data_IF_917579821031
#
_entry.id   IF_917579821031
#
_cell.length_a   1.000
_cell.length_b   1.000
_cell.length_c   1.000
_cell.angle_alpha   90.00
_cell.angle_beta   90.00
_cell.angle_gamma   90.00
#
_symmetry.space_group_name_H-M   'P 1'
#
loop_
_entity.id
_entity.type
_entity.pdbx_description
1 polymer ?
#
# COMPACT_ATOMS: atom_id res chain seq x y z
N UNK A 1 -9.31 0.63 -12.37
CA UNK A 1 -10.31 1.28 -11.28
C UNK A 1 -11.69 1.37 -12.14
N UNK A 2 -12.19 0.97 -10.69
CA UNK A 2 -13.71 0.93 -11.91
C UNK A 2 -14.13 3.03 -12.07
N UNK A 3 -15.14 2.88 -12.85
CA UNK A 3 -15.67 4.17 -13.21
C UNK A 3 -16.11 5.15 -12.02
N UNK A 4 -16.14 4.93 -11.10
CA UNK A 4 -16.87 5.26 -9.78
C UNK A 4 -15.95 5.10 -8.30
N UNK A 5 -14.93 4.53 -8.93
CA UNK A 5 -14.17 4.56 -7.76
C UNK A 5 -13.19 5.65 -7.76
N UNK A 6 -13.15 6.37 -6.47
CA UNK A 6 -12.59 7.60 -5.89
C UNK A 6 -11.84 7.40 -5.08
N UNK A 7 -10.78 8.68 -5.08
CA UNK A 7 -9.31 8.39 -4.12
C UNK A 7 -10.05 9.07 -3.19
N UNK A 8 -10.23 9.04 -2.04
CA UNK A 8 -10.26 9.40 -0.78
C UNK A 8 -8.70 10.40 -0.32
N UNK A 9 -7.98 9.40 0.60
CA UNK A 9 -6.76 9.04 1.03
C UNK A 9 -5.76 8.45 0.59
N UNK A 10 -4.20 8.83 0.51
CA UNK A 10 -2.66 8.26 -0.05
C UNK A 10 -1.93 8.78 0.77
N UNK A 11 -1.30 7.70 1.56
CA UNK A 11 -0.29 7.54 2.31
C UNK A 11 0.72 6.97 1.56
N UNK A 12 2.03 7.88 1.42
CA UNK A 12 3.44 7.45 1.58
C UNK A 12 4.28 6.71 2.19
N UNK A 13 4.69 5.91 2.06
CA UNK A 13 6.22 5.35 2.84
C UNK A 13 5.53 4.50 4.25
N UNK A 14 4.66 3.74 3.83
CA UNK A 14 3.64 2.93 4.88
C UNK A 14 4.38 1.25 4.50
N UNK A 15 4.97 0.71 5.93
CA UNK A 15 5.74 -0.32 6.08
C UNK A 15 4.38 -1.13 6.37
N UNK A 16 4.78 -2.32 5.65
CA UNK A 16 3.89 -3.61 5.86
C UNK A 16 4.82 -4.73 5.79
N UNK A 17 4.56 -4.73 7.52
CA UNK A 17 4.74 -6.20 8.38
C UNK A 17 4.49 -7.34 7.83
N UNK A 18 5.27 -7.84 7.59
CA UNK A 18 5.06 -9.58 7.39
C UNK A 18 4.32 -10.25 9.18
N UNK A 19 3.41 -10.94 9.11
CA UNK A 19 3.53 -11.91 10.33
C UNK A 19 4.41 -12.83 10.67
N UNK A 20 4.80 -11.75 11.97
CA UNK A 20 6.09 -12.17 12.23
C UNK A 20 6.91 -10.61 12.79
N UNK A 21 6.82 -10.47 13.64
CA UNK A 21 7.02 -9.01 14.61
C UNK A 21 8.94 -8.73 14.56
N UNK A 22 9.54 -9.45 14.02
CA UNK A 22 10.64 -9.39 13.97
C UNK A 22 11.72 -10.06 12.43
N UNK A 23 10.92 -10.40 11.69
CA UNK A 23 11.35 -10.53 10.62
C UNK A 23 12.08 -9.30 9.28
N UNK A 24 12.91 -8.62 9.71
CA UNK A 24 13.95 -7.49 9.10
C UNK A 24 13.82 -7.58 7.40
N UNK A 25 12.33 -7.64 7.34
CA UNK A 25 12.24 -7.55 5.12
C UNK A 25 11.14 -6.78 5.40
N UNK A 26 10.83 -5.99 6.34
CA UNK A 26 9.66 -4.77 6.26
C UNK A 26 9.65 -4.27 4.68
N UNK A 27 7.74 -4.66 3.94
CA UNK A 27 7.76 -4.27 2.31
C UNK A 27 7.42 -2.51 2.61
N UNK A 28 8.44 -1.75 2.15
CA UNK A 28 7.62 -0.12 2.37
C UNK A 28 7.01 -0.02 0.41
N UNK A 29 5.85 1.03 1.11
CA UNK A 29 5.41 0.54 -0.49
C UNK A 29 4.04 2.07 0.12
N UNK A 30 2.99 2.11 -0.64
CA UNK A 30 1.91 3.25 -0.60
C UNK A 30 0.31 2.42 -0.18
N UNK A 31 0.03 3.09 0.60
CA UNK A 31 -1.67 2.51 0.88
C UNK A 31 -2.49 3.60 0.34
N UNK A 32 -3.48 3.04 -0.51
CA UNK A 32 -4.55 3.81 -1.11
C UNK A 32 -5.84 3.90 -0.73
N UNK A 33 -6.68 4.59 -0.10
CA UNK A 33 -7.80 4.27 -0.01
C UNK A 33 -8.75 5.13 -0.52
N UNK A 34 -9.76 4.34 -1.26
CA UNK A 34 -10.89 4.41 -2.38
C UNK A 34 -12.11 4.86 -1.22
N UNK A 35 -12.94 5.01 -2.15
CA UNK A 35 -14.60 4.77 -1.47
C UNK A 35 -15.03 3.69 -1.32
N UNK A 36 -14.63 2.25 -2.21
CA UNK A 36 -14.67 0.94 -2.14
C UNK A 36 -13.95 -0.07 -1.66
N UNK A 37 -12.46 0.68 -1.18
CA UNK A 37 -11.52 -0.35 -0.81
C UNK A 37 -10.31 0.39 -0.46
N UNK A 38 -9.26 -0.37 0.68
CA UNK A 38 -8.03 -0.18 1.33
C UNK A 38 -7.19 -0.88 -0.07
N UNK A 39 -6.36 -0.05 -0.63
CA UNK A 39 -5.27 -1.03 -1.77
C UNK A 39 -3.85 -1.06 -0.44
N UNK A 40 -2.93 -1.58 -0.89
CA UNK A 40 -1.42 -1.29 -0.85
C UNK A 40 -0.49 -1.70 -2.19
N UNK A 41 0.08 -0.82 -2.52
CA UNK A 41 0.86 -0.67 -3.69
C UNK A 41 2.49 -0.67 -3.10
N UNK A 42 3.42 -1.59 -3.25
CA UNK A 42 4.19 -2.00 -2.98
C UNK A 42 5.12 -0.90 -4.17
N UNK A 43 6.31 -0.69 -4.28
CA UNK A 43 7.50 0.27 -4.52
C UNK A 43 7.80 -1.00 -5.42
N UNK A 44 7.57 -1.47 -6.69
CA UNK A 44 8.65 -2.04 -7.47
C UNK A 44 9.78 -1.26 -8.28
N UNK A 45 10.97 -1.77 -8.08
CA UNK A 45 12.50 -0.82 -8.48
C UNK A 45 12.09 -1.13 -9.89
N UNK A 46 12.32 -0.19 -10.48
CA UNK A 46 12.32 -0.40 -12.39
C UNK A 46 13.77 -0.71 -12.35
N UNK A 47 14.08 -1.91 -13.29
CA UNK A 47 15.50 -2.14 -13.17
C UNK A 47 15.61 -1.16 -14.81
#
# INVERSE_FOLDING_TARGET
MEADEKIQAHVLSVWKESRGFFSGKGREGMLILTNKRLLFIKKQKRV
#
